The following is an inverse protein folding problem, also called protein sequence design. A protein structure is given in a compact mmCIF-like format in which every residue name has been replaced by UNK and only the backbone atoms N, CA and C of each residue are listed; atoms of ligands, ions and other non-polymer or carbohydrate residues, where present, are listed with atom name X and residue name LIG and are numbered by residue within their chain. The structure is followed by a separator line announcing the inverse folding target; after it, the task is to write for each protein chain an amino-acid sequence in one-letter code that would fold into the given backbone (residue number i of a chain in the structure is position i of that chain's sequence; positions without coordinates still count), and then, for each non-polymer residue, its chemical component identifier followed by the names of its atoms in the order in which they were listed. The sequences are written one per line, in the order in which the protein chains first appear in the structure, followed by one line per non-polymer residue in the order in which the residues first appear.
data_IF_478025980814
#
_entry.id   IF_478025980814
#
_cell.length_a   1.000
_cell.length_b   1.000
_cell.length_c   1.000
_cell.angle_alpha   90.00
_cell.angle_beta   90.00
_cell.angle_gamma   90.00
#
_symmetry.space_group_name_H-M   'P 1'
#
loop_
_entity.id
_entity.type
_entity.pdbx_description
1 polymer ?
#
# COMPACT_ATOMS: atom_id res chain seq x y z
N UNK A 1 69.62 -35.86 37.08
CA UNK A 1 68.52 -34.68 36.82
C UNK A 1 67.61 -34.24 35.69
N UNK A 2 66.50 -34.47 35.61
CA UNK A 2 65.54 -33.97 34.44
C UNK A 2 65.17 -32.80 34.06
N UNK A 3 65.55 -32.69 33.04
CA UNK A 3 65.71 -31.26 32.27
C UNK A 3 64.22 -31.20 31.48
N UNK A 4 63.09 -30.57 31.88
CA UNK A 4 61.80 -30.48 31.54
C UNK A 4 62.29 -29.28 30.75
N UNK A 5 61.79 -28.97 29.28
CA UNK A 5 61.62 -27.93 28.69
C UNK A 5 60.41 -28.27 28.10
N UNK A 6 59.36 -27.22 28.45
CA UNK A 6 57.91 -27.12 27.91
C UNK A 6 57.59 -25.89 26.74
N UNK A 7 58.06 -26.03 25.13
CA UNK A 7 57.61 -24.94 24.23
C UNK A 7 56.06 -24.84 24.64
N UNK A 8 55.36 -23.92 24.84
CA UNK A 8 54.66 -23.05 24.95
C UNK A 8 54.27 -22.35 23.21
N UNK A 9 53.34 -23.16 22.69
CA UNK A 9 53.06 -22.68 21.11
C UNK A 9 52.09 -23.11 20.78
N UNK A 10 50.61 -22.75 21.54
CA UNK A 10 49.41 -23.01 20.69
C UNK A 10 49.24 -21.89 19.45
N UNK A 11 49.26 -22.10 18.56
CA UNK A 11 48.93 -21.51 17.12
C UNK A 11 47.59 -21.93 17.04
N UNK A 12 46.58 -20.64 17.99
CA UNK A 12 45.34 -20.79 17.57
C UNK A 12 45.10 -19.92 16.01
N UNK A 13 44.75 -21.01 14.55
CA UNK A 13 44.26 -20.63 13.30
C UNK A 13 42.47 -20.39 13.76
N UNK A 14 42.06 -18.97 14.27
CA UNK A 14 41.26 -18.47 13.59
C UNK A 14 40.96 -18.10 12.05
N UNK A 15 39.88 -19.22 11.96
CA UNK A 15 39.12 -19.35 10.27
C UNK A 15 38.35 -17.47 10.47
N UNK A 16 39.24 -16.03 10.37
CA UNK A 16 38.41 -15.12 10.20
C UNK A 16 38.05 -15.23 8.61
N UNK A 17 36.47 -15.71 8.52
CA UNK A 17 35.45 -15.15 6.94
C UNK A 17 35.75 -14.15 7.11
N UNK A 18 36.39 -13.64 6.28
CA UNK A 18 36.51 -12.01 5.76
C UNK A 18 36.14 -12.10 4.36
N UNK A 19 34.99 -11.60 4.36
CA UNK A 19 34.22 -10.80 3.39
C UNK A 19 33.48 -12.10 1.82
N UNK A 20 32.45 -11.90 2.02
CA UNK A 20 31.85 -12.79 0.95
C UNK A 20 32.49 -12.75 -0.19
N UNK A 21 33.07 -11.51 -1.11
CA UNK A 21 34.28 -10.90 -1.74
C UNK A 21 35.05 -10.14 -1.51
N UNK A 22 36.24 -10.30 -1.92
CA UNK A 22 37.34 -9.16 -1.70
C UNK A 22 37.40 -8.42 -2.43
N UNK A 23 36.67 -8.44 -3.71
CA UNK A 23 37.35 -7.19 -5.11
C UNK A 23 36.15 -6.63 -5.78
N UNK A 24 35.11 -7.03 -4.97
CA UNK A 24 33.75 -6.57 -5.56
C UNK A 24 33.07 -5.64 -4.10
N UNK A 25 32.17 -4.67 -4.29
CA UNK A 25 31.54 -3.72 -3.30
C UNK A 25 30.36 -5.00 -3.34
N UNK A 26 29.85 -5.33 -1.81
CA UNK A 26 28.85 -5.81 -1.59
C UNK A 26 28.01 -4.86 -0.14
N UNK A 27 27.00 -5.60 -0.17
CA UNK A 27 25.79 -5.10 1.15
C UNK A 27 24.85 -6.64 1.28
N UNK A 28 25.54 -7.34 1.96
CA UNK A 28 25.20 -9.02 2.77
C UNK A 28 24.29 -8.70 3.99
N UNK A 29 22.95 -9.09 3.83
CA UNK A 29 22.01 -8.91 4.78
C UNK A 29 21.37 -10.50 4.69
N UNK A 30 21.47 -10.82 6.65
CA UNK A 30 21.56 -11.95 6.90
C UNK A 30 20.11 -11.63 7.94
N UNK A 31 19.00 -13.16 7.50
CA UNK A 31 17.69 -12.97 8.45
C UNK A 31 17.70 -14.26 9.32
N UNK A 32 17.61 -13.86 10.59
CA UNK A 32 18.20 -15.34 11.53
C UNK A 32 16.45 -15.64 11.37
N UNK A 33 15.82 -16.98 11.07
CA UNK A 33 14.58 -17.44 10.77
C UNK A 33 14.14 -18.17 11.98
N UNK A 34 15.14 -18.58 13.41
CA UNK A 34 15.06 -19.28 14.55
C UNK A 34 15.79 -18.26 15.12
N UNK A 35 15.96 -18.44 17.00
CA UNK A 35 16.33 -17.53 18.07
C UNK A 35 15.99 -18.61 18.99
N UNK A 36 17.12 -19.54 19.64
CA UNK A 36 17.21 -20.77 20.57
C UNK A 36 17.72 -20.49 21.65
N UNK A 37 18.17 -18.60 21.89
CA UNK A 37 19.03 -17.86 22.98
C UNK A 37 20.48 -18.02 22.93
N UNK A 38 21.07 -19.36 22.47
CA UNK A 38 22.18 -19.93 22.42
C UNK A 38 22.56 -19.43 20.76
N UNK A 39 22.35 -20.05 19.88
CA UNK A 39 22.60 -19.61 18.22
C UNK A 39 21.40 -20.16 17.22
N UNK A 40 21.19 -19.37 16.44
CA UNK A 40 20.50 -19.59 15.02
C UNK A 40 20.61 -20.88 14.53
N UNK A 41 19.68 -21.90 14.14
CA UNK A 41 19.95 -22.76 12.90
C UNK A 41 19.83 -22.92 11.87
N UNK A 42 18.42 -21.91 11.67
CA UNK A 42 17.95 -21.25 10.43
C UNK A 42 18.00 -19.48 10.07
N UNK A 43 18.98 -19.29 9.17
CA UNK A 43 18.79 -18.26 8.55
C UNK A 43 18.69 -17.76 7.24
N UNK A 44 18.20 -17.15 6.33
CA UNK A 44 18.22 -16.68 5.24
C UNK A 44 18.83 -15.73 4.88
N UNK A 45 19.91 -15.52 3.69
CA UNK A 45 20.99 -14.64 3.68
C UNK A 45 21.04 -14.33 2.21
N UNK A 46 21.22 -13.21 2.06
CA UNK A 46 21.05 -12.36 0.57
C UNK A 46 22.26 -11.10 0.82
N UNK A 47 22.80 -11.29 -0.54
CA UNK A 47 23.92 -10.55 -1.19
C UNK A 47 24.18 -10.04 -2.06
N UNK A 48 23.74 -8.93 -2.15
CA UNK A 48 23.25 -7.12 -3.25
C UNK A 48 25.03 -7.09 -3.37
N UNK A 49 25.50 -7.14 -4.67
CA UNK A 49 26.73 -6.51 -5.51
C UNK A 49 26.60 -5.56 -6.53
N UNK A 50 27.37 -4.87 -6.42
CA UNK A 50 27.35 -2.87 -6.96
C UNK A 50 28.51 -3.07 -7.95
N UNK A 51 27.94 -2.19 -9.02
CA UNK A 51 29.16 -1.53 -10.11
C UNK A 51 30.02 -0.66 -9.80
N UNK A 52 30.70 -0.26 -10.43
CA UNK A 52 32.35 1.10 -9.86
C UNK A 52 30.93 2.63 -10.06
N UNK A 53 29.63 2.26 -10.10
CA UNK A 53 29.12 3.44 -9.84
C UNK A 53 28.39 3.27 -8.79
N UNK A 54 28.30 2.03 -8.26
CA UNK A 54 27.33 2.36 -6.93
C UNK A 54 25.81 1.39 -7.44
N UNK A 55 25.87 0.86 -8.36
CA UNK A 55 24.63 0.80 -8.72
C UNK A 55 24.50 -0.90 -8.43
N UNK A 56 23.12 -1.30 -8.33
CA UNK A 56 22.94 -3.07 -8.12
C UNK A 56 23.21 -3.69 -9.43
N UNK A 57 24.44 -4.79 -9.35
CA UNK A 57 24.88 -5.61 -10.76
C UNK A 57 24.05 -7.17 -10.46
N UNK A 58 23.80 -7.55 -9.34
CA UNK A 58 23.30 -8.76 -8.95
C UNK A 58 22.82 -8.63 -7.14
N UNK A 59 21.77 -9.57 -7.49
CA UNK A 59 21.27 -9.89 -5.99
C UNK A 59 21.39 -11.70 -6.28
N UNK A 60 21.85 -11.71 -4.35
CA UNK A 60 22.14 -13.39 -4.79
C UNK A 60 21.23 -13.91 -3.17
N UNK A 61 20.17 -15.10 -3.82
CA UNK A 61 19.86 -15.27 -2.16
C UNK A 61 20.47 -16.57 -2.45
N UNK A 62 21.20 -16.97 -0.66
CA UNK A 62 22.45 -17.77 -0.40
C UNK A 62 21.51 -18.75 -0.07
N UNK A 63 22.28 -20.29 -0.68
CA UNK A 63 21.39 -21.47 -0.76
C UNK A 63 20.17 -21.63 -0.60
N UNK A 64 19.58 -20.80 -1.50
CA UNK A 64 17.84 -20.37 -1.08
C UNK A 64 16.94 -21.43 -2.02
N UNK A 65 17.51 -21.93 -2.81
CA UNK A 65 17.41 -22.68 -3.81
C UNK A 65 16.26 -24.22 -2.68
N UNK A 66 15.34 -25.31 -3.30
CA UNK A 66 15.51 -26.51 -2.60
C UNK A 66 16.24 -27.39 -2.58
N UNK A 67 17.21 -27.04 -3.32
CA UNK A 67 18.69 -27.94 -3.40
C UNK A 67 19.67 -27.66 -2.95
N UNK A 68 19.66 -26.49 -2.18
CA UNK A 68 20.30 -25.84 -1.39
C UNK A 68 21.57 -24.97 -2.10
N UNK A 69 21.02 -24.51 -3.61
CA UNK A 69 21.93 -23.70 -4.17
C UNK A 69 21.53 -22.67 -4.48
N UNK A 70 22.19 -21.51 -4.59
CA UNK A 70 22.26 -19.90 -4.59
C UNK A 70 21.23 -19.64 -6.08
N UNK A 71 20.23 -18.46 -5.73
CA UNK A 71 19.43 -17.77 -6.32
C UNK A 71 19.57 -16.66 -6.76
N UNK A 72 20.08 -16.73 -8.11
CA UNK A 72 20.36 -15.27 -8.56
C UNK A 72 19.56 -14.39 -9.09
N UNK A 73 19.25 -12.68 -8.81
CA UNK A 73 18.44 -12.28 -10.00
C UNK A 73 20.23 -11.17 -10.28
N UNK A 74 19.83 -11.38 -11.88
CA UNK A 74 21.08 -10.17 -12.65
C UNK A 74 19.80 -9.48 -13.29
N UNK A 75 20.70 -8.47 -12.82
CA UNK A 75 20.55 -6.72 -12.80
C UNK A 75 21.11 -6.21 -14.47
N UNK A 76 20.73 -6.00 -14.66
CA UNK A 76 21.67 -5.01 -16.24
C UNK A 76 20.79 -3.27 -16.62
N UNK A 77 21.73 -2.33 -16.78
CA UNK A 77 21.19 -1.05 -17.38
C UNK A 77 21.83 -1.14 -18.43
N UNK A 78 20.90 0.24 -19.28
CA UNK A 78 20.86 0.38 -20.54
C UNK A 78 21.79 1.58 -20.80
N UNK A 79 22.59 2.09 -21.95
CA UNK A 79 23.35 2.88 -22.39
C UNK A 79 23.55 4.18 -21.51
N UNK A 80 22.22 4.75 -21.23
CA UNK A 80 21.95 5.73 -20.20
C UNK A 80 22.00 5.47 -18.51
N UNK A 81 22.46 4.18 -18.05
CA UNK A 81 22.20 4.08 -16.89
C UNK A 81 20.64 3.56 -16.65
N UNK A 82 19.63 3.24 -17.43
CA UNK A 82 18.51 3.10 -16.85
C UNK A 82 18.25 1.57 -16.80
N UNK A 83 17.68 0.89 -15.71
CA UNK A 83 16.81 -0.62 -15.38
C UNK A 83 15.71 -0.28 -16.27
N UNK A 84 16.16 -0.72 -17.01
CA UNK A 84 14.65 -1.44 -18.36
C UNK A 84 14.42 -2.80 -18.40
N UNK A 85 14.75 -3.84 -17.80
CA UNK A 85 14.57 -5.06 -17.88
C UNK A 85 15.01 -5.55 -16.20
N UNK A 86 13.46 -6.84 -15.91
CA UNK A 86 13.39 -6.84 -14.13
C UNK A 86 13.71 -8.22 -15.25
N UNK A 87 14.48 -9.08 -14.76
CA UNK A 87 15.42 -10.49 -15.29
C UNK A 87 14.29 -11.47 -13.81
N UNK A 88 13.67 -13.01 -14.19
CA UNK A 88 13.68 -13.97 -13.05
C UNK A 88 15.06 -13.94 -12.40
N UNK A 89 14.57 -14.52 -10.62
CA UNK A 89 15.60 -15.12 -10.57
C UNK A 89 15.91 -16.62 -10.57
N UNK A 90 17.31 -16.48 -10.94
CA UNK A 90 17.90 -18.10 -11.56
C UNK A 90 18.55 -18.82 -11.04
N UNK A 91 17.66 -19.89 -10.18
CA UNK A 91 18.50 -20.85 -9.26
C UNK A 91 19.58 -21.34 -10.53
N UNK A 92 21.39 -21.47 -9.59
CA UNK A 92 22.33 -21.52 -10.46
C UNK A 92 22.66 -22.99 -10.55
N UNK A 93 24.01 -23.78 -11.21
CA UNK A 93 24.42 -25.13 -11.07
C UNK A 93 24.60 -25.71 -10.05
N UNK A 94 25.30 -24.72 -9.74
CA UNK A 94 26.21 -25.04 -8.43
C UNK A 94 26.26 -23.60 -7.20
N UNK A 95 26.84 -23.49 -6.26
CA UNK A 95 26.71 -22.74 -5.08
C UNK A 95 28.12 -22.38 -4.90
N UNK A 96 28.62 -20.62 -4.61
CA UNK A 96 29.23 -19.78 -4.61
C UNK A 96 29.30 -19.50 -2.88
N UNK A 97 28.50 -19.95 -2.66
CA UNK A 97 27.91 -19.14 -0.76
C UNK A 97 27.59 -17.46 -1.01
N UNK A 98 27.25 -17.01 -1.82
CA UNK A 98 27.15 -15.36 -2.25
C UNK A 98 28.11 -14.88 -2.69
N UNK A 99 29.23 -15.92 -3.43
CA UNK A 99 29.91 -15.13 -4.54
C UNK A 99 29.33 -14.61 -5.89
N UNK A 100 30.28 -13.58 -6.06
CA UNK A 100 29.99 -13.10 -7.40
C UNK A 100 29.60 -13.89 -8.74
N UNK A 101 28.53 -14.07 -9.53
CA UNK A 101 28.32 -14.72 -10.88
C UNK A 101 29.15 -13.91 -11.51
N UNK A 102 29.95 -14.61 -12.51
CA UNK A 102 30.13 -13.56 -13.78
C UNK A 102 29.42 -14.40 -14.63
N UNK A 103 28.62 -15.08 -15.34
CA UNK A 103 27.77 -15.72 -16.14
C UNK A 103 26.26 -16.03 -15.22
N UNK A 104 25.34 -15.09 -14.84
CA UNK A 104 24.35 -15.32 -13.95
C UNK A 104 23.26 -15.92 -14.90
N UNK A 105 22.99 -15.98 -16.04
CA UNK A 105 22.45 -16.30 -16.83
C UNK A 105 22.70 -17.07 -17.50
N UNK A 106 23.45 -18.07 -17.85
CA UNK A 106 24.20 -18.96 -18.04
C UNK A 106 22.97 -19.91 -17.44
N UNK A 107 22.96 -20.10 -16.78
CA UNK A 107 22.18 -21.48 -16.40
C UNK A 107 20.25 -21.10 -16.41
N UNK A 108 20.10 -20.40 -17.13
CA UNK A 108 18.92 -19.56 -17.29
C UNK A 108 17.95 -20.58 -18.50
N UNK A 109 18.87 -21.00 -19.21
CA UNK A 109 18.18 -22.08 -19.87
C UNK A 109 17.75 -23.57 -19.62
N UNK A 110 18.26 -23.72 -18.39
CA UNK A 110 18.22 -25.30 -17.90
C UNK A 110 16.94 -25.09 -16.94
N UNK A 111 16.87 -24.04 -16.62
CA UNK A 111 15.56 -23.34 -15.76
C UNK A 111 14.43 -23.33 -16.59
N UNK A 112 14.59 -22.32 -17.07
CA UNK A 112 13.06 -21.64 -18.27
C UNK A 112 13.31 -22.26 -19.56
N UNK A 113 13.72 -22.53 -20.02
CA UNK A 113 13.73 -23.29 -21.46
C UNK A 113 14.29 -22.24 -22.32
N UNK A 114 13.46 -22.45 -23.29
CA UNK A 114 13.53 -20.84 -24.44
C UNK A 114 13.13 -19.68 -24.26
N UNK A 115 12.67 -19.75 -22.78
CA UNK A 115 11.86 -18.59 -22.82
C UNK A 115 12.50 -17.06 -22.38
N UNK A 116 11.54 -16.40 -23.11
CA UNK A 116 11.97 -14.27 -22.51
C UNK A 116 11.85 -15.04 -20.80
N UNK A 117 13.05 -14.81 -19.95
CA UNK A 117 12.96 -14.61 -18.28
C UNK A 117 12.61 -13.04 -17.89
N UNK A 118 12.39 -12.29 -18.79
CA UNK A 118 12.79 -10.71 -18.38
C UNK A 118 11.41 -10.00 -18.66
N UNK A 119 10.23 -8.94 -17.90
CA UNK A 119 10.05 -7.78 -18.45
C UNK A 119 11.07 -6.72 -18.77
N UNK A 120 9.96 -5.95 -19.98
CA UNK A 120 10.81 -4.97 -20.51
C UNK A 120 10.06 -3.63 -20.55
N UNK A 121 10.86 -2.53 -20.06
CA UNK A 121 10.27 -1.29 -20.32
C UNK A 121 10.62 -0.91 -21.23
N UNK A 122 10.02 -0.22 -22.61
CA UNK A 122 10.55 0.49 -23.56
C UNK A 122 10.00 1.77 -23.47
N UNK A 123 11.07 2.83 -23.00
CA UNK A 123 10.56 4.00 -22.65
C UNK A 123 10.68 5.25 -23.97
N UNK A 124 10.25 6.42 -24.21
CA UNK A 124 9.94 7.52 -24.78
C UNK A 124 11.55 7.95 -24.72
N UNK A 125 11.28 8.42 -26.31
CA UNK A 125 12.78 9.11 -26.46
C UNK A 125 12.73 10.42 -26.23
N UNK A 126 12.78 10.95 -24.76
CA UNK A 126 12.30 12.14 -24.05
C UNK A 126 12.83 12.27 -22.95
N UNK A 127 13.77 13.50 -22.08
CA UNK A 127 14.64 13.66 -21.19
C UNK A 127 13.27 12.89 -19.89
N UNK A 128 12.36 12.88 -20.32
CA UNK A 128 11.55 12.34 -19.20
C UNK A 128 10.95 11.06 -19.26
N UNK A 129 12.02 10.33 -19.50
CA UNK A 129 12.29 8.52 -19.44
C UNK A 129 10.84 7.83 -19.27
N UNK A 130 9.84 8.63 -19.36
CA UNK A 130 8.11 8.11 -19.40
C UNK A 130 8.44 6.77 -20.05
N UNK A 131 7.64 5.56 -19.36
CA UNK A 131 7.36 4.39 -19.78
C UNK A 131 6.54 4.23 -21.30
N UNK A 132 6.64 3.71 -22.31
CA UNK A 132 6.01 4.06 -23.62
C UNK A 132 4.98 2.73 -23.64
N UNK A 133 5.95 1.52 -23.55
CA UNK A 133 5.55 0.12 -23.43
C UNK A 133 6.42 -0.73 -22.56
N UNK A 134 5.41 -1.95 -22.08
CA UNK A 134 5.44 -2.57 -20.91
C UNK A 134 5.66 -3.98 -21.41
N UNK A 135 6.67 -5.04 -21.43
CA UNK A 135 6.43 -6.42 -22.47
C UNK A 135 6.73 -7.32 -21.16
N UNK A 136 5.63 -8.15 -21.04
CA UNK A 136 5.93 -9.48 -20.04
C UNK A 136 6.69 -10.43 -20.01
N UNK A 137 7.12 -11.11 -19.16
CA UNK A 137 8.05 -12.65 -19.18
C UNK A 137 7.13 -13.20 -20.16
N UNK A 138 8.38 -14.23 -21.51
CA UNK A 138 7.62 -15.11 -21.69
C UNK A 138 7.51 -14.52 -23.03
N UNK A 139 7.85 -15.74 -23.95
CA UNK A 139 7.75 -15.33 -25.24
C UNK A 139 6.42 -14.75 -26.07
N UNK A 140 5.77 -15.82 -25.78
CA UNK A 140 3.82 -15.02 -26.09
C UNK A 140 3.32 -13.88 -25.52
N UNK A 141 4.32 -13.15 -24.93
CA UNK A 141 4.18 -11.92 -24.68
C UNK A 141 4.87 -11.22 -25.34
N UNK A 142 6.12 -11.24 -25.86
CA UNK A 142 6.82 -9.95 -26.86
C UNK A 142 5.97 -9.57 -28.13
N UNK A 143 4.98 -10.24 -28.21
CA UNK A 143 3.94 -9.17 -29.47
C UNK A 143 2.83 -8.55 -28.48
N UNK A 144 2.74 -8.59 -27.25
CA UNK A 144 1.80 -8.24 -26.61
C UNK A 144 1.74 -7.49 -25.38
N UNK A 145 2.42 -6.03 -25.69
CA UNK A 145 2.62 -5.33 -24.71
C UNK A 145 1.87 -4.20 -24.33
N UNK A 146 1.71 -4.14 -23.11
CA UNK A 146 0.85 -2.72 -22.58
C UNK A 146 1.69 -1.40 -23.32
N UNK A 147 0.77 -0.91 -23.56
CA UNK A 147 1.17 0.44 -24.39
C UNK A 147 0.59 1.87 -22.94
N UNK A 148 1.44 2.46 -22.77
CA UNK A 148 1.12 3.94 -22.52
C UNK A 148 1.17 5.01 -23.58
N UNK A 149 0.40 5.75 -23.54
CA UNK A 149 0.30 7.08 -24.14
C UNK A 149 -0.04 8.27 -23.37
N UNK A 150 0.52 8.96 -23.47
CA UNK A 150 1.04 10.26 -22.59
C UNK A 150 -0.07 11.60 -23.56
N UNK A 151 -0.80 12.32 -23.25
CA UNK A 151 -1.87 13.53 -24.07
C UNK A 151 -2.09 14.33 -22.95
N UNK A 152 -2.63 15.45 -23.76
CA UNK A 152 -3.95 16.16 -22.98
C UNK A 152 -5.29 15.81 -23.16
N UNK A 153 -6.24 16.40 -22.49
CA UNK A 153 -7.76 16.13 -23.50
C UNK A 153 -8.02 16.95 -24.30
N UNK A 154 -8.80 15.76 -25.30
CA UNK A 154 -9.33 16.95 -26.47
C UNK A 154 -11.30 17.05 -26.38
N UNK A 155 -11.87 18.07 -26.89
CA UNK A 155 -12.95 18.19 -26.89
C UNK A 155 -14.07 17.00 -27.27
N UNK A 156 -13.58 16.10 -27.71
CA UNK A 156 -14.00 14.08 -27.93
C UNK A 156 -13.67 13.56 -26.94
N UNK A 157 -12.92 14.04 -26.03
CA UNK A 157 -13.20 12.90 -24.83
C UNK A 157 -14.56 12.96 -24.03
N UNK A 158 -15.18 14.20 -23.85
CA UNK A 158 -16.71 14.68 -23.47
C UNK A 158 -16.64 14.49 -21.75
N UNK A 159 -15.14 15.26 -21.49
CA UNK A 159 -14.62 14.71 -19.52
C UNK A 159 -15.78 15.90 -19.19
N UNK A 160 -16.92 15.38 -18.28
CA UNK A 160 -17.14 15.95 -17.41
C UNK A 160 -16.98 16.98 -16.34
N UNK A 161 -17.35 18.11 -16.37
CA UNK A 161 -16.73 19.19 -15.24
C UNK A 161 -17.76 19.36 -14.02
N UNK A 162 -17.93 18.81 -13.19
CA UNK A 162 -18.50 19.16 -11.68
C UNK A 162 -17.63 19.72 -11.04
N UNK A 163 -18.79 21.01 -10.72
CA UNK A 163 -18.27 22.02 -9.78
C UNK A 163 -18.84 21.98 -8.16
N UNK A 164 -18.21 22.09 -7.24
CA UNK A 164 -18.84 21.93 -6.01
C UNK A 164 -18.75 23.62 -5.69
N UNK A 165 -19.85 23.40 -4.15
CA UNK A 165 -20.00 24.36 -3.73
C UNK A 165 -19.86 24.03 -1.96
N UNK A 166 -19.02 24.33 -1.07
CA UNK A 166 -18.78 23.61 0.52
C UNK A 166 -19.03 24.54 1.25
N UNK A 167 -19.88 24.31 1.80
CA UNK A 167 -20.44 25.22 3.15
C UNK A 167 -20.19 24.01 4.19
N UNK A 168 -19.79 24.92 5.41
CA UNK A 168 -19.45 24.06 7.07
C UNK A 168 -20.82 24.46 7.66
N UNK A 169 -21.02 23.18 8.31
CA UNK A 169 -21.87 22.67 8.98
C UNK A 169 -21.16 21.68 10.24
N UNK A 170 -21.86 22.13 11.74
CA UNK A 170 -21.26 21.63 13.08
C UNK A 170 -19.93 20.97 12.67
N UNK A 171 -18.99 21.53 11.98
CA UNK A 171 -17.84 21.52 12.41
C UNK A 171 -16.99 20.61 11.37
N UNK A 172 -17.81 20.34 10.76
CA UNK A 172 -17.85 19.15 8.98
C UNK A 172 -18.00 20.12 7.62
N UNK A 173 -17.57 19.43 6.66
CA UNK A 173 -17.63 20.26 5.39
C UNK A 173 -19.11 19.56 4.98
N UNK A 174 -19.91 20.39 4.22
CA UNK A 174 -21.38 19.99 3.38
C UNK A 174 -20.98 20.19 2.07
N UNK A 175 -20.69 19.67 1.41
CA UNK A 175 -20.33 20.13 -0.49
C UNK A 175 -21.75 19.94 -1.20
N UNK A 176 -22.11 20.79 -2.13
CA UNK A 176 -22.88 20.51 -3.14
C UNK A 176 -22.34 20.20 -4.25
N UNK A 177 -22.90 19.68 -5.40
CA UNK A 177 -22.48 19.17 -6.66
C UNK A 177 -23.02 19.63 -7.99
N UNK A 178 -22.49 20.33 -8.69
CA UNK A 178 -23.02 21.24 -9.99
C UNK A 178 -22.79 20.55 -11.41
N UNK A 179 -23.22 20.79 -12.43
CA UNK A 179 -22.66 20.01 -13.91
C UNK A 179 -22.40 21.30 -14.76
N UNK A 180 -20.92 22.05 -14.98
CA UNK A 180 -20.94 22.82 -16.11
C UNK A 180 -20.95 22.81 -17.03
N UNK A 181 -21.81 21.06 -17.62
CA UNK A 181 -20.97 20.65 -18.85
C UNK A 181 -19.49 19.85 -18.83
N UNK A 182 -18.43 20.11 -19.61
CA UNK A 182 -17.68 19.18 -19.91
C UNK A 182 -16.11 20.57 -20.02
N UNK A 183 -14.91 19.74 -19.30
CA UNK A 183 -13.67 20.33 -19.39
C UNK A 183 -13.59 20.55 -21.11
N UNK A 184 -12.73 22.23 -21.38
CA UNK A 184 -12.17 22.84 -22.28
C UNK A 184 -10.49 21.49 -22.79
N UNK A 185 -10.15 21.34 -24.40
CA UNK A 185 -8.83 20.97 -24.29
C UNK A 185 -8.05 21.14 -23.79
N UNK A 186 -7.00 21.09 -23.35
CA UNK A 186 -5.49 21.29 -22.50
C UNK A 186 -5.83 20.97 -21.05
N UNK A 187 -6.65 21.06 -20.73
CA UNK A 187 -6.81 21.12 -19.16
C UNK A 187 -6.95 20.40 -18.29
N UNK A 188 -6.78 18.51 -18.32
CA UNK A 188 -6.00 17.75 -18.27
C UNK A 188 -5.07 17.27 -18.52
N UNK A 189 -4.70 16.50 -18.10
CA UNK A 189 -3.43 15.29 -18.57
C UNK A 189 -4.16 13.96 -18.83
N UNK A 190 -4.23 12.76 -19.70
CA UNK A 190 -4.97 12.66 -20.19
C UNK A 190 -4.20 11.02 -20.13
N UNK A 191 -4.05 10.20 -19.65
CA UNK A 191 -2.70 8.84 -19.62
C UNK A 191 -3.85 7.94 -19.89
N UNK A 192 -3.68 7.15 -21.20
CA UNK A 192 -4.17 5.89 -21.56
C UNK A 192 -3.34 4.41 -21.78
N UNK A 193 -3.57 3.56 -21.17
CA UNK A 193 -3.72 2.50 -20.94
C UNK A 193 -4.08 1.51 -21.59
N UNK A 194 -3.38 0.56 -22.71
CA UNK A 194 -3.71 -0.48 -23.39
C UNK A 194 -3.29 -1.38 -22.63
N UNK A 195 -4.27 -2.71 -22.19
CA UNK A 195 -3.82 -3.97 -21.96
C UNK A 195 -3.37 -4.94 -23.09
N UNK A 196 -2.45 -5.95 -22.74
CA UNK A 196 -1.84 -6.98 -23.66
C UNK A 196 -2.99 -7.66 -24.56
N UNK A 197 -4.30 -7.21 -24.08
CA UNK A 197 -5.54 -7.94 -24.95
C UNK A 197 -6.47 -6.96 -25.37
N UNK A 198 -5.39 -5.28 -25.76
CA UNK A 198 -6.18 -4.38 -26.54
C UNK A 198 -7.35 -3.50 -25.89
N UNK A 199 -7.89 -3.85 -24.19
CA UNK A 199 -8.73 -3.12 -23.96
C UNK A 199 -7.98 -1.83 -22.95
N UNK A 200 -8.74 -0.86 -22.93
CA UNK A 200 -8.38 0.80 -22.99
C UNK A 200 -8.76 1.43 -21.26
N UNK A 201 -8.20 1.38 -20.90
CA UNK A 201 -8.14 2.73 -19.53
C UNK A 201 -7.52 4.06 -19.96
N UNK A 202 -8.44 5.19 -19.88
CA UNK A 202 -7.96 6.39 -19.98
C UNK A 202 -8.32 7.47 -18.78
N UNK A 203 -7.12 7.74 -17.80
CA UNK A 203 -7.03 8.56 -16.57
C UNK A 203 -7.30 9.61 -17.00
N UNK A 204 -8.00 10.84 -16.53
CA UNK A 204 -7.78 12.31 -16.84
C UNK A 204 -7.40 12.91 -15.34
N UNK A 205 -6.20 13.91 -15.52
CA UNK A 205 -6.02 14.36 -13.97
C UNK A 205 -6.03 15.70 -14.33
N UNK A 206 -5.94 16.78 -13.16
CA UNK A 206 -5.95 18.06 -13.06
C UNK A 206 -4.39 18.66 -13.03
N UNK A 207 -4.27 19.82 -13.13
CA UNK A 207 -2.92 20.42 -12.92
C UNK A 207 -2.14 20.57 -11.60
N UNK A 208 -3.28 19.78 -10.47
CA UNK A 208 -2.71 19.02 -9.08
C UNK A 208 -2.74 18.02 -9.03
N UNK A 209 -2.33 17.20 -9.86
CA UNK A 209 -2.31 15.39 -9.96
C UNK A 209 -3.31 14.74 -9.43
N UNK A 210 -4.78 15.24 -9.27
CA UNK A 210 -5.79 15.00 -8.87
C UNK A 210 -6.63 14.52 -10.21
N UNK A 211 -6.75 12.54 -9.85
CA UNK A 211 -7.59 11.62 -10.58
C UNK A 211 -9.06 12.47 -10.71
N UNK A 212 -9.73 13.23 -12.02
CA UNK A 212 -10.77 13.42 -11.79
C UNK A 212 -11.55 12.85 -12.84
N UNK A 213 -11.24 11.81 -14.13
CA UNK A 213 -12.21 10.58 -14.49
C UNK A 213 -11.04 9.44 -14.86
N UNK A 214 -11.34 7.86 -14.23
CA UNK A 214 -11.23 7.22 -14.55
C UNK A 214 -12.17 6.36 -15.58
N UNK A 215 -12.13 5.77 -16.95
CA UNK A 215 -12.84 5.99 -18.09
C UNK A 215 -12.25 4.12 -18.52
N UNK A 216 -13.13 3.56 -18.51
CA UNK A 216 -13.06 2.12 -18.87
C UNK A 216 -13.76 1.70 -20.51
N UNK A 217 -13.19 1.80 -21.51
CA UNK A 217 -13.31 1.89 -22.80
C UNK A 217 -14.43 -0.03 -22.85
N UNK A 218 -15.25 0.34 -23.03
CA UNK A 218 -16.36 -1.51 -23.03
C UNK A 218 -16.44 -1.59 -24.44
N UNK A 219 -16.85 -0.56 -25.34
CA UNK A 219 -16.76 -0.73 -26.83
C UNK A 219 -16.36 0.64 -27.60
N UNK A 220 -16.45 0.43 -28.65
CA UNK A 220 -16.26 1.78 -29.61
C UNK A 220 -17.38 3.15 -29.39
N UNK A 221 -18.64 2.89 -28.53
CA UNK A 221 -19.78 4.06 -28.37
C UNK A 221 -19.89 3.73 -26.79
N UNK A 222 -19.14 2.81 -25.86
CA UNK A 222 -19.79 2.82 -24.68
C UNK A 222 -18.02 2.67 -23.77
N UNK A 223 -18.69 3.84 -22.76
CA UNK A 223 -17.40 4.24 -21.79
C UNK A 223 -17.82 3.63 -20.48
N UNK A 224 -17.26 3.22 -19.38
CA UNK A 224 -17.55 3.13 -18.21
C UNK A 224 -16.97 4.18 -17.42
N UNK A 225 -17.53 4.87 -17.04
CA UNK A 225 -16.80 6.46 -16.18
C UNK A 225 -17.21 6.72 -15.04
N UNK A 226 -15.88 6.80 -14.16
CA UNK A 226 -15.84 6.98 -12.40
C UNK A 226 -15.41 8.24 -12.23
N UNK A 227 -16.12 8.98 -11.88
CA UNK A 227 -15.57 10.62 -11.81
C UNK A 227 -15.24 10.76 -10.30
N UNK A 228 -14.00 11.46 -10.13
CA UNK A 228 -13.55 11.88 -8.91
C UNK A 228 -13.75 13.12 -8.93
N UNK A 229 -14.69 13.87 -7.42
CA UNK A 229 -14.90 15.13 -7.37
C UNK A 229 -14.55 15.58 -6.14
N UNK A 230 -13.63 16.98 -6.23
CA UNK A 230 -12.96 17.26 -4.83
C UNK A 230 -13.98 18.57 -4.96
N UNK A 231 -13.51 18.97 -3.11
CA UNK A 231 -14.12 20.54 -3.01
C UNK A 231 -13.25 21.34 -2.56
N UNK A 232 -13.18 22.64 -2.59
CA UNK A 232 -12.38 23.74 -2.52
C UNK A 232 -11.31 23.74 -2.12
N UNK A 233 -11.59 22.75 -0.78
CA UNK A 233 -9.81 22.20 -0.04
C UNK A 233 -9.34 21.08 -0.79
N UNK A 234 -9.43 20.78 -1.59
CA UNK A 234 -8.37 19.44 -2.60
C UNK A 234 -9.06 18.04 -1.70
N UNK A 235 -10.18 17.94 -0.99
CA UNK A 235 -10.59 16.79 -0.52
C UNK A 235 -11.75 15.95 -1.73
N UNK A 236 -11.22 14.87 -1.35
CA UNK A 236 -12.34 14.00 -2.29
C UNK A 236 -13.54 13.97 -1.73
N UNK A 237 -14.56 14.86 -2.15
CA UNK A 237 -15.96 15.08 -1.86
C UNK A 237 -17.27 14.20 -2.56
N UNK A 238 -17.11 14.01 -3.78
CA UNK A 238 -17.75 12.57 -4.06
C UNK A 238 -17.47 11.57 -5.31
N UNK A 239 -17.40 10.27 -5.39
CA UNK A 239 -17.08 9.61 -6.48
C UNK A 239 -18.40 8.94 -6.88
N UNK A 240 -18.44 9.49 -8.36
CA UNK A 240 -19.55 8.95 -9.23
C UNK A 240 -19.79 8.01 -10.08
N UNK A 241 -20.03 6.64 -9.49
CA UNK A 241 -19.49 5.15 -10.33
C UNK A 241 -20.46 5.63 -11.64
N UNK A 242 -19.83 4.47 -12.94
CA UNK A 242 -20.62 4.33 -14.07
C UNK A 242 -22.39 4.60 -14.36
N UNK A 243 -23.02 3.82 -13.74
CA UNK A 243 -24.18 3.93 -13.82
C UNK A 243 -24.57 4.84 -13.11
N UNK A 244 -23.89 5.72 -12.99
CA UNK A 244 -24.50 7.22 -12.26
C UNK A 244 -23.66 8.60 -12.94
N UNK A 245 -23.02 8.37 -13.84
CA UNK A 245 -22.36 9.02 -14.43
C UNK A 245 -23.06 9.66 -15.72
N UNK A 246 -24.52 10.34 -15.80
CA UNK A 246 -25.40 11.02 -16.37
C UNK A 246 -25.41 12.19 -17.02
N UNK A 247 -25.56 12.72 -18.28
CA UNK A 247 -25.31 13.90 -18.50
C UNK A 247 -26.36 15.38 -17.49
N UNK A 248 -27.16 14.80 -16.37
CA UNK A 248 -27.85 15.54 -15.37
C UNK A 248 -27.83 14.72 -14.13
N UNK A 249 -27.51 15.71 -13.17
CA UNK A 249 -27.44 15.72 -11.57
C UNK A 249 -28.83 15.48 -10.94
N UNK A 250 -29.21 14.02 -10.78
CA UNK A 250 -30.78 13.91 -10.16
C UNK A 250 -30.54 13.44 -8.62
N UNK A 251 -31.19 14.11 -7.52
CA UNK A 251 -31.04 14.22 -6.38
C UNK A 251 -31.03 12.17 -6.01
N UNK A 252 -32.60 11.59 -6.45
CA UNK A 252 -32.57 10.22 -6.09
C UNK A 252 -31.47 9.62 -6.53
N UNK A 253 -30.69 9.73 -7.74
CA UNK A 253 -29.45 9.17 -8.40
C UNK A 253 -28.27 9.41 -7.63
N UNK A 254 -28.14 10.48 -6.85
CA UNK A 254 -27.36 11.08 -5.97
C UNK A 254 -27.41 10.18 -4.83
N UNK A 255 -28.24 10.20 -4.67
CA UNK A 255 -28.75 9.61 -2.86
C UNK A 255 -28.43 8.25 -2.81
N UNK A 256 -28.94 7.66 -4.05
CA UNK A 256 -28.70 6.24 -4.01
C UNK A 256 -27.07 5.58 -4.28
N UNK A 257 -26.46 6.56 -5.27
CA UNK A 257 -25.68 5.76 -6.56
C UNK A 257 -24.39 7.14 -6.20
N UNK A 258 -24.10 7.74 -5.43
CA UNK A 258 -23.08 8.45 -5.50
C UNK A 258 -22.29 8.13 -3.63
N UNK A 259 -20.90 8.00 -3.95
CA UNK A 259 -19.90 7.70 -2.97
C UNK A 259 -20.16 9.46 -2.55
N UNK A 260 -19.97 9.87 -0.97
CA UNK A 260 -20.07 10.94 -0.27
C UNK A 260 -19.17 10.95 0.98
N UNK A 261 -18.51 12.29 0.72
CA UNK A 261 -17.24 12.19 2.20
C UNK A 261 -17.29 13.88 2.09
N UNK A 262 -17.43 13.61 3.55
CA UNK A 262 -17.19 15.15 4.30
C UNK A 262 -16.26 14.67 5.65
N UNK A 263 -15.61 16.10 5.61
CA UNK A 263 -14.43 16.19 6.37
C UNK A 263 -14.12 17.05 7.60
N UNK A 264 -13.77 17.16 9.02
CA UNK A 264 -13.76 18.19 9.57
C UNK A 264 -12.74 18.57 9.38
N UNK A 265 -12.17 20.12 10.33
CA UNK A 265 -11.58 21.08 10.28
C UNK A 265 -10.08 20.78 10.01
N UNK A 266 -9.71 20.03 10.10
CA UNK A 266 -8.67 19.07 10.61
C UNK A 266 -8.26 18.45 8.96
N UNK A 267 -8.89 18.00 8.73
CA UNK A 267 -9.38 17.00 7.40
C UNK A 267 -9.50 15.45 7.19
N UNK A 268 -10.11 15.31 8.51
CA UNK A 268 -10.34 13.86 8.42
C UNK A 268 -11.62 13.56 8.16
N UNK A 269 -11.76 12.71 7.52
CA UNK A 269 -12.57 11.69 7.43
C UNK A 269 -13.86 11.63 8.35
N UNK A 270 -15.11 12.10 8.35
CA UNK A 270 -15.90 11.96 9.57
C UNK A 270 -17.44 11.67 9.83
N UNK A 271 -17.69 11.97 7.90
CA UNK A 271 -18.90 11.32 7.44
C UNK A 271 -18.59 10.84 6.07
N UNK A 272 -18.99 9.48 5.73
CA UNK A 272 -19.14 9.07 4.54
C UNK A 272 -20.55 8.12 4.14
N UNK A 273 -21.24 8.38 3.41
CA UNK A 273 -22.38 7.61 2.63
C UNK A 273 -21.63 6.59 1.20
N UNK A 274 -22.06 5.28 0.99
CA UNK A 274 -21.27 4.72 0.58
C UNK A 274 -23.07 4.32 -0.65
N UNK A 275 -22.63 4.11 -2.30
CA UNK A 275 -24.16 3.04 -2.74
C UNK A 275 -24.69 1.72 -1.89
N UNK A 276 -26.32 2.07 -1.91
CA UNK A 276 -27.01 1.05 -0.59
C UNK A 276 -26.56 1.30 1.01
N UNK A 277 -25.94 1.50 1.07
CA UNK A 277 -25.61 1.92 2.21
C UNK A 277 -26.24 3.45 3.29
N UNK A 278 -26.39 3.67 4.43
CA UNK A 278 -26.71 4.81 5.17
C UNK A 278 -25.43 5.82 5.35
N UNK A 279 -25.69 6.86 6.29
CA UNK A 279 -24.57 7.66 6.32
C UNK A 279 -23.26 7.11 7.45
N UNK A 280 -22.48 6.66 7.41
CA UNK A 280 -21.60 6.47 8.23
C UNK A 280 -20.49 7.06 9.08
N UNK A 281 -20.55 6.85 10.28
CA UNK A 281 -20.00 8.54 11.31
C UNK A 281 -18.90 7.88 12.10
N UNK A 282 -17.83 9.04 11.73
CA UNK A 282 -16.48 8.15 12.43
C UNK A 282 -16.31 9.60 13.76
N UNK A 283 -15.45 9.25 14.50
CA UNK A 283 -15.38 9.87 15.75
C UNK A 283 -13.50 9.63 16.14
N UNK A 284 -12.93 11.04 16.03
CA UNK A 284 -11.40 10.67 16.53
C UNK A 284 -11.07 11.46 17.73
N UNK A 285 -9.79 10.97 18.61
CA UNK A 285 -9.50 11.60 19.64
C UNK A 285 -8.28 12.28 19.25
N UNK A 286 -7.61 12.92 20.36
CA UNK A 286 -6.76 14.04 19.90
C UNK A 286 -5.68 13.47 19.55
N UNK A 287 -5.36 12.35 19.59
CA UNK A 287 -4.54 11.26 18.46
C UNK A 287 -4.18 10.99 17.29
N UNK A 288 -5.39 11.76 16.88
CA UNK A 288 -5.73 11.79 15.50
C UNK A 288 -6.45 9.93 15.43
N UNK A 289 -6.85 9.37 16.23
CA UNK A 289 -7.05 7.84 16.34
C UNK A 289 -8.66 7.59 16.01
N UNK A 290 -8.93 7.08 15.14
CA UNK A 290 -10.53 6.30 15.12
C UNK A 290 -11.11 5.84 16.43
N UNK A 291 -11.52 6.32 17.14
CA UNK A 291 -12.17 5.88 18.37
C UNK A 291 -13.47 5.14 18.00
N UNK A 292 -14.38 6.14 17.28
CA UNK A 292 -15.52 5.24 17.70
C UNK A 292 -15.94 5.77 15.72
N UNK A 293 -17.12 4.44 15.63
CA UNK A 293 -18.04 4.51 14.42
C UNK A 293 -19.55 4.15 14.36
N UNK A 294 -20.25 4.41 14.00
CA UNK A 294 -21.71 4.48 13.95
C UNK A 294 -22.47 4.44 12.09
N UNK A 295 -22.66 3.12 11.92
CA UNK A 295 -23.49 2.80 11.04
C UNK A 295 -24.84 3.46 11.09
N UNK A 296 -25.80 3.01 9.88
CA UNK A 296 -27.24 3.47 10.15
C UNK A 296 -27.51 2.43 11.36
N UNK A 297 -27.48 1.66 11.00
CA UNK A 297 -28.60 0.34 11.93
C UNK A 297 -28.27 0.70 13.51
N UNK A 298 -26.75 0.98 13.56
CA UNK A 298 -26.45 0.96 14.90
C UNK A 298 -26.89 2.62 15.45
N UNK A 299 -27.37 3.98 14.29
CA UNK A 299 -27.93 4.83 14.37
C UNK A 299 -29.05 4.81 15.44
N UNK A 300 -30.21 3.86 14.61
CA UNK A 300 -31.72 3.98 14.40
C UNK A 300 -31.59 3.65 16.45
N UNK A 301 -30.32 2.84 17.00
CA UNK A 301 -30.62 2.35 18.19
C UNK A 301 -29.58 2.96 19.20
N UNK A 302 -29.60 3.94 19.13
CA UNK A 302 -28.02 5.16 20.01
C UNK A 302 -26.65 4.37 20.04
N UNK A 303 -26.61 3.86 19.06
CA UNK A 303 -24.98 2.99 19.76
C UNK A 303 -23.64 3.37 18.65
N UNK A 304 -22.39 3.07 19.28
CA UNK A 304 -21.55 3.73 18.37
C UNK A 304 -20.53 1.92 18.61
N UNK A 305 -20.18 1.56 17.87
CA UNK A 305 -18.89 0.86 18.07
C UNK A 305 -17.67 1.26 17.96
N UNK A 306 -17.01 1.24 19.50
CA UNK A 306 -16.21 1.99 20.53
C UNK A 306 -14.65 1.21 19.70
N UNK A 307 -13.94 1.71 19.40
CA UNK A 307 -12.29 0.98 19.66
C UNK A 307 -11.20 1.61 20.47
N UNK A 308 -10.62 0.97 21.61
CA UNK A 308 -10.11 1.17 22.49
C UNK A 308 -8.36 0.94 22.41
N UNK A 309 -7.62 1.71 22.66
CA UNK A 309 -6.14 1.60 22.04
C UNK A 309 -5.46 1.68 23.16
N UNK A 310 -4.07 0.77 23.68
CA UNK A 310 -3.23 1.00 24.08
C UNK A 310 -1.80 1.83 24.09
N UNK A 311 -1.46 2.13 25.11
CA UNK A 311 -0.32 3.42 25.07
C UNK A 311 0.36 3.21 24.07
N UNK A 312 0.89 2.13 22.93
CA UNK A 312 1.66 2.12 21.79
C UNK A 312 0.90 2.39 20.50
N UNK A 313 -0.40 2.60 20.45
CA UNK A 313 -1.48 2.56 19.70
C UNK A 313 -1.64 1.55 19.27
N UNK A 314 -1.70 0.21 19.94
CA UNK A 314 -2.25 -1.19 19.49
C UNK A 314 -3.73 -1.16 19.97
N UNK A 315 -4.79 -1.59 18.82
CA UNK A 315 -5.83 -1.77 19.45
C UNK A 315 -6.15 -3.01 20.71
N UNK A 316 -6.52 -2.64 21.94
CA UNK A 316 -6.51 -3.42 22.99
C UNK A 316 -7.85 -3.94 22.89
N UNK A 317 -9.01 -3.49 23.05
CA UNK A 317 -10.32 -3.78 22.38
C UNK A 317 -10.93 -2.76 21.95
N UNK A 318 -12.52 -3.49 21.35
CA UNK A 318 -13.45 -2.97 20.77
C UNK A 318 -14.96 -3.15 21.28
N UNK A 319 -15.94 -2.82 20.95
CA UNK A 319 -17.16 -2.72 22.39
C UNK A 319 -18.35 -1.99 21.54
N UNK A 320 -19.37 -1.95 22.21
CA UNK A 320 -20.98 -1.19 21.76
C UNK A 320 -21.14 -0.59 23.30
N UNK A 321 -21.01 1.16 22.81
CA UNK A 321 -21.25 1.71 23.82
C UNK A 321 -22.92 3.06 23.16
N UNK A 322 -23.07 2.93 24.30
CA UNK A 322 -24.93 4.00 23.81
C UNK A 322 -24.10 5.35 23.49
N UNK A 323 -24.70 6.43 22.62
CA UNK A 323 -24.09 7.58 22.79
C UNK A 323 -25.49 8.64 21.46
N UNK A 324 -25.02 9.88 21.57
CA UNK A 324 -25.79 10.90 21.23
C UNK A 324 -24.88 10.60 19.29
N UNK A 325 -25.43 12.11 19.13
CA UNK A 325 -24.96 12.32 17.84
C UNK A 325 -23.70 12.34 17.65
N UNK A 326 -22.86 12.27 16.30
CA UNK A 326 -21.59 12.27 16.35
C UNK A 326 -20.99 13.67 16.55
N UNK A 327 -21.13 14.52 16.42
CA UNK A 327 -21.24 16.57 16.89
C UNK A 327 -20.52 16.17 18.57
N UNK A 328 -22.20 15.69 19.22
CA UNK A 328 -21.63 15.46 20.76
C UNK A 328 -20.68 14.38 20.99
N UNK A 329 -20.48 13.03 20.78
CA UNK A 329 -19.33 12.18 20.64
C UNK A 329 -18.02 12.95 20.48
N UNK A 330 -17.66 13.46 19.59
CA UNK A 330 -16.76 13.93 19.04
C UNK A 330 -16.17 15.22 20.18
N UNK A 331 -17.09 16.09 20.49
CA UNK A 331 -16.77 16.93 21.41
C UNK A 331 -16.33 16.46 23.15
N UNK A 332 -16.53 15.13 23.24
CA UNK A 332 -16.28 14.35 24.43
C UNK A 332 -15.04 14.11 24.24
N UNK A 333 -14.58 13.57 22.80
CA UNK A 333 -13.39 12.95 22.24
C UNK A 333 -12.26 13.79 21.89
N UNK A 334 -12.53 14.80 21.40
CA UNK A 334 -11.25 15.94 20.70
C UNK A 334 -10.38 16.22 21.48
N UNK A 335 -10.35 16.55 22.90
CA UNK A 335 -8.94 16.94 23.58
C UNK A 335 -8.80 15.93 24.60
N UNK A 336 -9.44 14.99 23.79
CA UNK A 336 -8.58 13.58 25.13
C UNK A 336 -7.82 12.12 24.54
N UNK A 337 -6.52 12.20 24.83
CA UNK A 337 -5.79 10.80 24.60
C UNK A 337 -6.41 9.81 25.25
N UNK A 338 -7.32 9.12 24.63
CA UNK A 338 -7.73 7.94 24.94
C UNK A 338 -6.90 6.79 25.03
N UNK A 339 -6.44 6.34 26.30
CA UNK A 339 -5.46 5.28 26.18
C UNK A 339 -5.81 4.24 27.78
N UNK A 340 -5.87 2.78 27.02
CA UNK A 340 -5.83 1.60 28.01
C UNK A 340 -4.58 1.11 28.57
N UNK A 341 -4.02 1.04 29.90
CA UNK A 341 -3.36 0.21 30.30
C UNK A 341 -3.67 -1.10 30.80
N UNK A 342 -2.89 -2.08 30.90
CA UNK A 342 -2.88 -3.55 31.35
C UNK A 342 -3.07 -3.03 32.97
N UNK A 343 -4.64 -3.80 33.20
CA UNK A 343 -4.51 -3.70 34.90
C UNK A 343 -5.28 -5.17 35.33
N UNK A 344 -4.62 -5.23 36.29
CA UNK A 344 -4.89 -7.28 37.27
C UNK A 344 -6.22 -6.93 37.28
N UNK A 345 -6.93 -5.70 37.81
CA UNK A 345 -7.91 -5.73 38.48
C UNK A 345 -9.13 -5.87 37.61
N UNK A 346 -8.90 -4.83 36.56
CA UNK A 346 -10.03 -5.04 34.99
C UNK A 346 -10.83 -4.44 35.65
N UNK A 347 -11.89 -4.64 34.71
CA UNK A 347 -13.37 -4.38 34.75
C UNK A 347 -13.83 -5.63 33.74
N UNK A 348 -15.25 -5.96 34.70
CA UNK A 348 -15.86 -7.30 33.91
C UNK A 348 -16.96 -6.63 32.75
N UNK A 349 -17.30 -7.40 32.00
CA UNK A 349 -18.29 -7.16 30.98
C UNK A 349 -18.45 -8.89 30.17
N UNK A 350 -19.52 -9.03 29.65
CA UNK A 350 -20.09 -10.39 28.69
C UNK A 350 -19.43 -11.32 30.07
N UNK A 351 -19.64 -11.18 30.72
CA UNK A 351 -19.35 -12.64 31.61
C UNK A 351 -17.89 -12.72 32.29
N UNK A 352 -16.79 -11.92 31.70
CA UNK A 352 -15.66 -12.47 31.68
C UNK A 352 -14.62 -11.22 32.11
N UNK A 353 -13.47 -11.44 32.74
CA UNK A 353 -13.02 -10.33 33.52
C UNK A 353 -11.67 -9.84 32.33
N UNK A 354 -12.01 -8.39 31.95
CA UNK A 354 -10.82 -8.07 30.69
C UNK A 354 -9.57 -6.72 31.45
N UNK A 355 -8.47 -7.61 31.51
CA UNK A 355 -7.07 -6.87 31.94
C UNK A 355 -6.56 -5.57 31.55
N UNK A 356 -7.54 -4.93 31.44
CA UNK A 356 -7.32 -3.32 30.92
C UNK A 356 -8.14 -2.79 31.61
N UNK A 357 -7.58 -0.89 31.91
CA UNK A 357 -8.01 -0.15 32.01
C UNK A 357 -9.58 0.40 31.27
N UNK A 358 -10.51 1.12 32.00
CA UNK A 358 -11.53 1.27 30.95
C UNK A 358 -11.92 2.56 31.66
N UNK A 359 -11.07 3.70 31.61
CA UNK A 359 -10.62 5.40 32.12
C UNK A 359 -12.19 6.12 31.57
N UNK A 360 -12.35 5.85 29.99
CA UNK A 360 -13.40 7.30 29.61
C UNK A 360 -13.96 6.22 28.63
N UNK A 361 -15.78 6.45 28.33
CA UNK A 361 -16.37 6.11 27.46
C UNK A 361 -16.48 5.01 28.21
N UNK A 362 -16.67 4.78 29.38
CA UNK A 362 -17.06 3.82 30.66
C UNK A 362 -17.72 2.95 30.35
N UNK A 363 -19.14 2.95 29.92
CA UNK A 363 -20.94 2.77 29.76
C UNK A 363 -20.57 1.56 28.40
N UNK A 364 -19.32 0.39 28.41
CA UNK A 364 -19.41 -0.16 27.35
C UNK A 364 -20.82 -1.07 27.85
N UNK A 365 -21.71 -1.39 26.97
CA UNK A 365 -22.70 -2.07 26.50
C UNK A 365 -22.37 -4.05 26.12
N UNK A 366 -21.49 -4.28 25.20
CA UNK A 366 -21.10 -5.42 24.96
C UNK A 366 -19.29 -5.10 24.43
N UNK A 367 -18.63 -6.56 25.10
CA UNK A 367 -17.43 -6.37 24.38
C UNK A 367 -17.21 -7.26 23.48
N UNK A 368 -17.03 -6.89 21.83
CA UNK A 368 -16.56 -7.75 20.33
C UNK A 368 -15.72 -8.60 20.62
N UNK A 369 -14.52 -7.95 20.96
CA UNK A 369 -12.97 -8.17 20.98
C UNK A 369 -11.91 -7.67 21.62
N UNK A 370 -11.06 -8.15 22.16
CA UNK A 370 -10.12 -8.49 23.51
C UNK A 370 -8.71 -8.81 22.58
N UNK A 371 -7.53 -7.65 22.62
CA UNK A 371 -6.37 -8.43 22.40
C UNK A 371 -5.33 -8.09 23.55
N UNK A 372 -4.68 -9.42 23.76
CA UNK A 372 -3.13 -8.89 24.80
C UNK A 372 -2.00 -8.54 24.10
N UNK A 373 -1.66 -8.19 24.69
CA UNK A 373 -0.01 -7.68 23.94
C UNK A 373 1.57 -7.98 24.86
N UNK A 374 2.15 -8.68 24.94
CA UNK A 374 3.42 -8.79 25.42
C UNK A 374 3.23 -9.86 25.99
N UNK A 375 2.41 -9.99 27.20
CA UNK A 375 2.17 -10.93 28.69
C UNK A 375 0.75 -11.37 28.17
N UNK A 376 0.81 -12.33 28.43
CA UNK A 376 -0.58 -13.29 28.25
C UNK A 376 -1.26 -13.50 29.47
N UNK A 377 -2.71 -13.15 29.40
CA UNK A 377 -3.54 -13.37 31.33
C UNK A 377 -3.54 -14.38 31.77
#
# INVERSE_FOLDING_TARGET
MKKLIIPIGFLMFGTVKAQVSNTENYVQTKTYLDYSGTQATKSSETVQYFDGLGRPKQVIGVNASPQGKDVVTHIEYDQFGRHAKDFLPIPQSGTQSGGVYTSPLGNASSIYGGEKIYSEKILENSPLDRIQQQIQVGNDWTGKPVKFDYDANIHEDYVRQYKTITTWIEGRTETAIELNQYFLPAQLYKNTITDEDGNKTIEFKNGKGQVILVRKVVSVSENADTYYVYNEYDQLAFVIPPLASAPTIDNSTKEKLYYQYRYDGRGRLVEKKLPGKGWEFMVYDKADRLIMTQDANMREKNKWLITKYESLGRVAYTGIIGGGSRTSMQAQAENLIIVEGRSGSGFTKNGMQIQYSNGYFVDIETILSINYYDTYP
#
